data_IF_271490133419
#
_entry.id   IF_271490133419
#
_cell.length_a   1.000
_cell.length_b   1.000
_cell.length_c   1.000
_cell.angle_alpha   90.00
_cell.angle_beta   90.00
_cell.angle_gamma   90.00
#
_symmetry.space_group_name_H-M   'P 1'
#
loop_
_entity.id
_entity.type
_entity.pdbx_description
1 polymer ?
#
# COMPACT_ATOMS: atom_id res chain seq x y z
N UNK A 1 -2.18 3.66 0.01
CA UNK A 1 -1.76 5.05 0.28
C UNK A 1 -0.37 5.25 1.60
N UNK A 2 0.53 4.67 1.28
CA UNK A 2 1.93 4.75 2.26
C UNK A 2 1.64 6.19 2.92
N UNK A 3 1.86 6.94 3.59
CA UNK A 3 2.59 8.12 4.39
C UNK A 3 3.35 7.50 5.64
N UNK A 4 4.53 7.69 5.80
CA UNK A 4 5.76 7.00 6.36
C UNK A 4 6.42 8.53 7.12
N UNK A 5 6.20 8.87 8.53
CA UNK A 5 6.74 9.81 9.54
C UNK A 5 8.13 9.21 9.31
N UNK A 6 9.05 10.01 8.47
CA UNK A 6 10.21 10.02 8.86
C UNK A 6 10.60 11.26 9.80
N UNK A 7 11.46 10.97 11.06
CA UNK A 7 12.31 11.90 11.73
C UNK A 7 13.78 12.04 11.21
N UNK A 8 14.01 13.14 11.16
CA UNK A 8 14.75 14.01 10.79
C UNK A 8 15.33 15.00 9.76
N UNK A 9 15.61 15.91 10.02
CA UNK A 9 15.77 17.28 9.25
C UNK A 9 16.79 16.99 7.57
N UNK A 10 16.64 15.73 7.13
CA UNK A 10 17.04 15.59 6.33
C UNK A 10 16.42 14.94 4.83
N UNK A 11 15.55 14.93 4.80
CA UNK A 11 14.29 14.19 4.11
C UNK A 11 13.16 15.32 3.03
N UNK A 12 14.04 15.95 2.95
CA UNK A 12 13.49 17.18 1.97
C UNK A 12 13.16 16.33 0.39
N UNK A 13 14.13 14.98 0.01
CA UNK A 13 14.45 13.83 -1.40
C UNK A 13 13.10 13.00 -0.59
N UNK A 14 12.55 12.61 0.32
CA UNK A 14 12.14 11.36 0.64
C UNK A 14 10.72 11.28 -0.67
N UNK A 15 10.51 11.86 -1.27
CA UNK A 15 9.54 11.91 -3.04
C UNK A 15 10.62 11.31 -3.56
N UNK A 16 11.86 11.49 -3.83
CA UNK A 16 12.76 11.01 -5.11
C UNK A 16 13.24 9.26 -4.64
N UNK A 17 13.33 8.87 -3.69
CA UNK A 17 13.67 7.87 -3.16
C UNK A 17 11.91 6.36 -3.83
N UNK A 18 10.84 7.20 -3.43
CA UNK A 18 10.34 6.04 -4.84
C UNK A 18 10.19 5.38 -5.44
N UNK A 19 10.55 4.18 -5.75
CA UNK A 19 11.11 3.43 -6.98
C UNK A 19 9.49 2.61 -7.49
N UNK A 20 9.51 2.40 -8.85
CA UNK A 20 8.85 1.03 -9.10
C UNK A 20 9.72 0.15 -10.16
N UNK A 21 9.27 -1.48 -9.21
CA UNK A 21 10.34 -2.71 -9.55
C UNK A 21 9.82 -3.23 -10.07
N UNK A 22 9.97 -3.61 -11.41
CA UNK A 22 9.68 -4.93 -12.22
C UNK A 22 10.55 -6.10 -11.99
N UNK A 23 10.27 -7.13 -11.61
CA UNK A 23 11.40 -8.43 -11.18
C UNK A 23 10.59 -9.28 -11.64
N UNK A 24 11.23 -10.23 -11.66
CA UNK A 24 11.38 -11.50 -12.35
C UNK A 24 12.00 -12.58 -11.31
N UNK A 25 11.83 -13.04 -10.20
CA UNK A 25 12.57 -14.13 -9.76
C UNK A 25 12.59 -15.47 -10.78
N UNK A 26 13.75 -15.69 -10.62
CA UNK A 26 14.44 -17.02 -10.34
C UNK A 26 14.10 -18.59 -10.46
N UNK A 27 13.11 -18.72 -8.76
CA UNK A 27 12.01 -19.29 -8.75
C UNK A 27 10.37 -18.30 -8.14
N UNK A 28 9.98 -18.32 -9.18
CA UNK A 28 8.53 -17.41 -8.10
C UNK A 28 8.36 -16.85 -9.46
N UNK A 29 6.87 -16.04 -8.97
CA UNK A 29 6.32 -15.31 -9.40
C UNK A 29 6.76 -14.01 -10.10
N UNK A 30 6.66 -13.25 -11.45
CA UNK A 30 7.43 -12.23 -12.09
C UNK A 30 5.92 -10.96 -11.09
N UNK A 31 6.61 -9.66 -10.74
CA UNK A 31 6.22 -9.04 -9.83
C UNK A 31 6.23 -7.28 -10.07
N UNK A 32 5.23 -6.46 -10.28
CA UNK A 32 5.39 -5.21 -10.45
C UNK A 32 4.77 -4.24 -9.28
N UNK A 33 6.06 -3.75 -8.53
CA UNK A 33 5.63 -3.09 -7.26
C UNK A 33 5.92 -1.74 -7.14
N UNK A 34 5.60 -1.02 -6.01
CA UNK A 34 5.93 0.63 -5.47
C UNK A 34 6.93 0.09 -4.60
N UNK A 35 8.33 0.70 -4.43
CA UNK A 35 9.47 0.49 -3.55
C UNK A 35 9.97 1.40 -2.66
N UNK A 36 10.84 1.60 -1.99
CA UNK A 36 11.52 2.75 -1.88
C UNK A 36 13.17 2.30 -2.08
N UNK A 37 14.30 3.06 -2.78
CA UNK A 37 15.47 2.73 -3.40
C UNK A 37 15.82 2.30 -2.81
N UNK A 38 16.74 1.14 -2.50
CA UNK A 38 18.14 0.22 -1.74
C UNK A 38 17.04 -0.42 -0.62
N UNK A 39 15.71 -0.86 -0.85
CA UNK A 39 14.93 -1.60 0.19
C UNK A 39 14.70 -2.83 -0.73
N UNK A 40 14.57 -4.17 0.05
CA UNK A 40 14.01 -5.92 -0.51
C UNK A 40 13.00 -5.55 -0.10
N UNK A 41 12.35 -4.21 0.55
CA UNK A 41 10.67 -4.49 0.71
C UNK A 41 9.76 -4.28 -0.27
N UNK A 42 8.96 -3.83 -0.42
CA UNK A 42 7.63 -3.12 -1.12
C UNK A 42 6.71 -2.68 -0.06
N UNK A 43 6.01 -1.22 -0.72
CA UNK A 43 4.80 -0.85 -0.70
C UNK A 43 3.52 -1.16 -1.12
N UNK A 44 3.28 -1.63 -1.88
CA UNK A 44 2.46 -2.26 -2.63
C UNK A 44 2.93 -3.20 -4.16
N UNK A 45 1.60 -3.82 -4.57
CA UNK A 45 2.32 -4.48 -5.61
C UNK A 45 1.53 -5.85 -6.11
N UNK A 46 1.76 -5.96 -7.48
CA UNK A 46 0.50 -6.98 -8.22
C UNK A 46 1.62 -7.90 -8.98
N UNK A 47 1.30 -9.49 -8.49
CA UNK A 47 2.13 -10.15 -9.71
C UNK A 47 1.43 -10.95 -10.96
N UNK A 48 2.17 -11.16 -11.72
CA UNK A 48 1.38 -12.07 -13.04
C UNK A 48 0.46 -12.98 -12.79
N UNK A 49 0.05 -13.50 -11.93
CA UNK A 49 -0.82 -14.15 -11.19
C UNK A 49 -1.87 -13.83 -10.73
N UNK A 50 -2.35 -12.39 -10.92
CA UNK A 50 -3.41 -11.64 -10.28
C UNK A 50 -3.48 -11.38 -8.91
N UNK A 51 -2.18 -11.37 -8.10
CA UNK A 51 -1.97 -11.07 -6.92
C UNK A 51 -1.49 -9.85 -6.54
N UNK A 52 -2.58 -9.12 -5.89
CA UNK A 52 -2.28 -7.82 -5.47
C UNK A 52 -1.83 -7.35 -4.04
N UNK A 53 -1.09 -6.77 -3.25
CA UNK A 53 -0.48 -6.53 -1.73
C UNK A 53 -0.99 -4.70 -1.64
N UNK A 54 -1.01 -4.57 -0.40
CA UNK A 54 -0.58 -3.43 0.28
C UNK A 54 -0.42 -3.44 1.45
N UNK A 55 0.18 -2.33 2.15
CA UNK A 55 0.09 -2.66 3.60
C UNK A 55 -0.17 -1.51 4.36
N UNK A 56 -0.81 -1.24 5.49
CA UNK A 56 -0.24 -0.19 6.42
C UNK A 56 0.42 -0.01 8.18
N UNK A 57 0.79 0.76 8.45
CA UNK A 57 1.17 0.70 9.88
C UNK A 57 -0.24 1.02 10.51
N UNK A 58 0.00 0.59 12.08
CA UNK A 58 -1.54 0.71 12.55
C UNK A 58 -0.88 1.60 13.84
N UNK A 59 -1.52 2.70 13.86
CA UNK A 59 -1.10 3.46 14.97
C UNK A 59 -1.87 2.87 16.67
N UNK A 60 -1.19 2.39 17.24
CA UNK A 60 -1.47 1.03 18.17
C UNK A 60 -0.68 1.94 19.57
N UNK A 61 -1.87 2.22 20.95
CA UNK A 61 -0.94 2.70 21.95
C UNK A 61 0.53 2.34 22.38
N UNK A 62 0.22 0.81 22.33
CA UNK A 62 1.84 0.44 22.34
C UNK A 62 2.62 1.17 21.88
N UNK A 63 2.76 1.24 20.24
CA UNK A 63 3.41 2.00 19.36
C UNK A 63 3.81 3.62 20.06
N UNK A 64 3.18 3.84 20.34
CA UNK A 64 3.10 5.39 20.78
C UNK A 64 3.45 5.28 22.14
N UNK A 65 3.64 4.48 23.11
CA UNK A 65 4.42 4.48 24.48
C UNK A 65 5.65 3.76 24.00
N UNK A 66 6.20 3.29 23.10
CA UNK A 66 7.67 2.91 22.98
C UNK A 66 8.01 1.70 23.98
N UNK A 67 7.03 0.74 24.28
CA UNK A 67 7.32 -0.01 25.19
C UNK A 67 7.63 -1.05 24.61
N UNK A 68 7.60 -1.82 23.74
CA UNK A 68 7.74 -3.03 22.76
C UNK A 68 9.64 -3.10 23.08
N UNK A 69 10.48 -3.64 23.70
CA UNK A 69 11.94 -4.44 23.44
C UNK A 69 11.27 -5.29 22.23
N UNK A 70 12.26 -4.84 21.28
CA UNK A 70 12.61 -6.04 19.58
C UNK A 70 13.88 -6.63 20.42
N UNK A 71 14.55 -6.15 20.95
CA UNK A 71 15.61 -6.67 21.03
C UNK A 71 16.14 -7.96 21.40
N UNK A 72 16.91 -8.62 20.46
CA UNK A 72 17.31 -10.14 20.34
C UNK A 72 16.23 -10.79 19.20
N UNK A 73 15.06 -10.43 18.79
CA UNK A 73 13.67 -10.54 18.09
C UNK A 73 14.30 -10.49 16.70
N UNK A 74 13.66 -11.79 16.24
CA UNK A 74 13.40 -11.86 14.26
C UNK A 74 12.50 -10.89 14.09
N UNK A 75 12.49 -9.67 14.48
CA UNK A 75 10.66 -9.02 13.77
C UNK A 75 11.15 -8.83 12.47
N UNK A 76 9.88 -8.97 11.85
CA UNK A 76 9.58 -9.09 10.34
C UNK A 76 9.50 -7.87 9.70
N UNK A 77 9.42 -7.05 8.25
CA UNK A 77 8.77 -5.82 8.34
C UNK A 77 7.67 -6.14 6.96
N UNK A 78 6.66 -5.71 6.93
CA UNK A 78 5.77 -5.96 6.28
C UNK A 78 5.65 -5.79 4.80
N UNK A 79 6.51 -5.36 4.51
CA UNK A 79 6.89 -4.95 2.91
C UNK A 79 7.44 -6.54 2.24
N UNK A 80 8.47 -6.81 3.58
CA UNK A 80 8.97 -7.87 2.86
C UNK A 80 7.93 -9.29 2.45
N UNK A 81 7.43 -9.59 3.48
CA UNK A 81 6.07 -10.36 3.42
C UNK A 81 4.91 -10.56 2.35
N UNK A 82 4.87 -9.32 2.45
CA UNK A 82 4.25 -9.14 1.21
C UNK A 82 5.00 -9.42 -0.10
N UNK A 83 6.15 -8.90 -0.62
CA UNK A 83 6.52 -8.96 -1.11
C UNK A 83 7.10 -10.87 -1.79
N UNK A 84 7.57 -11.45 -0.46
CA UNK A 84 7.44 -12.97 0.03
C UNK A 84 6.24 -13.50 -0.49
N UNK A 85 5.41 -12.85 -0.30
CA UNK A 85 3.55 -13.57 -0.30
C UNK A 85 3.25 -13.40 -1.88
N UNK A 86 3.64 -12.15 -2.75
CA UNK A 86 3.04 -12.24 -4.22
C UNK A 86 4.18 -12.86 -5.42
N UNK A 87 5.59 -12.96 -4.55
CA UNK A 87 6.73 -13.78 -5.28
C UNK A 87 6.30 -15.29 -5.55
N UNK A 88 5.88 -15.99 -4.45
CA UNK A 88 5.61 -17.30 -4.29
C UNK A 88 4.37 -17.74 -4.68
N UNK A 89 3.13 -16.87 -4.38
CA UNK A 89 1.76 -17.80 -4.82
C UNK A 89 1.11 -16.77 -5.80
N UNK A 90 0.18 -17.75 -6.25
CA UNK A 90 -0.74 -17.70 -7.21
C UNK A 90 -2.56 -17.28 -6.81
N UNK A 91 -2.81 -16.82 -5.65
CA UNK A 91 -3.49 -16.73 -4.90
C UNK A 91 -3.37 -15.72 -3.46
N UNK A 92 -4.60 -15.25 -3.32
CA UNK A 92 -4.62 -14.01 -2.29
C UNK A 92 -4.46 -15.29 -0.89
N UNK A 93 -5.08 -16.21 -0.28
CA UNK A 93 -5.17 -17.28 0.25
C UNK A 93 -3.81 -18.07 0.52
N UNK A 94 -2.73 -18.52 -0.23
CA UNK A 94 -1.43 -19.03 -0.44
C UNK A 94 -0.70 -17.95 -0.31
N UNK A 95 -0.57 -16.47 -0.68
CA UNK A 95 0.18 -15.31 0.14
C UNK A 95 -0.02 -15.05 1.45
N UNK A 96 -1.20 -15.10 1.79
CA UNK A 96 -1.79 -15.08 3.34
C UNK A 96 -1.16 -16.16 3.93
N UNK A 97 -1.35 -17.39 3.78
CA UNK A 97 -0.55 -18.59 4.26
C UNK A 97 0.92 -18.73 4.65
N UNK A 98 1.68 -17.82 3.06
CA UNK A 98 2.81 -17.86 3.43
C UNK A 98 3.58 -16.80 4.44
N UNK A 99 3.14 -15.63 4.70
CA UNK A 99 2.94 -14.50 5.32
C UNK A 99 2.70 -14.86 6.62
N UNK A 100 1.42 -15.19 6.87
CA UNK A 100 1.20 -16.32 8.19
C UNK A 100 2.15 -17.50 8.91
N UNK A 101 3.23 -17.84 8.02
CA UNK A 101 3.90 -19.04 8.52
C UNK A 101 5.24 -18.24 9.00
N UNK A 102 5.29 -17.18 8.31
CA UNK A 102 6.78 -16.44 8.64
C UNK A 102 6.11 -15.85 9.89
N UNK A 103 4.96 -14.93 10.48
CA UNK A 103 4.28 -14.31 11.09
C UNK A 103 4.36 -15.37 12.86
N UNK A 104 4.15 -16.63 12.41
CA UNK A 104 3.57 -17.68 13.64
C UNK A 104 4.68 -17.65 14.25
N UNK A 105 6.49 -17.62 13.33
CA UNK A 105 7.65 -17.88 14.34
C UNK A 105 8.31 -16.38 14.76
N UNK A 106 7.69 -15.16 14.24
CA UNK A 106 8.60 -13.78 14.39
C UNK A 106 7.73 -12.86 14.21
N UNK A 107 7.66 -12.14 15.29
CA UNK A 107 6.87 -11.18 15.13
C UNK A 107 6.87 -9.71 13.81
N UNK A 108 5.44 -8.59 13.83
CA UNK A 108 6.21 -7.72 13.32
C UNK A 108 6.90 -6.83 13.56
N UNK A 109 7.84 -6.43 12.91
CA UNK A 109 8.31 -5.09 13.35
C UNK A 109 8.07 -3.78 13.74
N UNK A 110 6.63 -3.87 12.92
CA UNK A 110 5.75 -2.79 13.82
C UNK A 110 4.21 -2.96 13.39
N UNK A 111 2.84 -2.59 14.53
CA UNK A 111 2.14 -3.26 14.10
C UNK A 111 1.85 -2.66 13.20
N UNK A 112 0.50 -3.09 12.33
CA UNK A 112 0.14 -3.02 10.70
C UNK A 112 -0.71 -3.92 10.26
N UNK A 113 -1.57 -3.44 9.32
CA UNK A 113 -1.99 -4.36 8.19
C UNK A 113 -1.02 -4.66 6.99
N UNK A 114 -1.22 -5.92 6.36
CA UNK A 114 -1.23 -6.48 4.88
C UNK A 114 -2.30 -6.68 4.77
N UNK A 115 -2.65 -6.64 3.22
CA UNK A 115 -3.83 -7.10 2.20
C UNK A 115 -2.99 -8.34 0.94
N UNK A 116 -3.70 -9.24 1.27
CA UNK A 116 -3.51 -9.58 -0.17
C UNK A 116 -5.18 -9.88 -0.98
N UNK A 117 -5.20 -9.59 -2.28
CA UNK A 117 -6.42 -9.57 -2.45
C UNK A 117 -6.11 -10.30 -4.09
N UNK A 118 -6.88 -11.24 -4.81
CA UNK A 118 -6.83 -11.52 -6.15
C UNK A 118 -8.52 -11.62 -6.28
N UNK A 119 -8.91 -12.34 -8.02
CA UNK A 119 -10.18 -11.98 -8.64
C UNK A 119 -11.46 -12.91 -7.55
N UNK A 120 -10.87 -13.49 -6.57
CA UNK A 120 -11.73 -14.00 -5.88
C UNK A 120 -12.27 -13.43 -4.42
N UNK A 121 -11.29 -13.06 -3.65
CA UNK A 121 -10.97 -12.79 -2.28
C UNK A 121 -10.43 -11.84 -1.95
N UNK A 122 -10.53 -11.11 -1.26
CA UNK A 122 -9.41 -9.70 -0.29
C UNK A 122 -8.95 -10.46 1.18
N UNK A 123 -8.23 -10.39 1.83
CA UNK A 123 -7.74 -11.01 2.96
C UNK A 123 -6.83 -9.86 3.46
N UNK A 124 -6.84 -9.70 4.67
CA UNK A 124 -5.95 -8.71 5.49
C UNK A 124 -5.61 -9.91 6.75
N UNK A 125 -4.31 -9.55 7.14
CA UNK A 125 -3.71 -9.71 8.60
C UNK A 125 -3.47 -8.40 8.95
N UNK A 126 -4.08 -8.39 10.67
CA UNK A 126 -3.69 -7.64 11.30
C UNK A 126 -2.58 -8.13 12.22
N UNK A 127 -1.25 -7.41 12.33
CA UNK A 127 -0.33 -7.88 13.18
C UNK A 127 -0.09 -6.72 14.07
N UNK A 128 0.16 -7.24 15.36
CA UNK A 128 0.71 -6.67 16.63
C UNK A 128 2.30 -7.54 16.88
N UNK A 129 2.74 -7.03 17.79
CA UNK A 129 3.98 -7.35 18.10
C UNK A 129 3.71 -8.82 18.74
N UNK A 130 2.36 -9.11 19.27
CA UNK A 130 1.96 -10.48 19.85
C UNK A 130 0.98 -11.20 19.27
N UNK A 131 0.31 -10.58 18.91
CA UNK A 131 -1.45 -10.86 18.03
C UNK A 131 -1.19 -10.75 16.80
N UNK A 132 -2.25 -11.83 16.26
CA UNK A 132 -2.19 -11.97 14.75
C UNK A 132 -3.86 -11.96 14.64
N UNK A 133 -4.48 -11.52 13.53
CA UNK A 133 -5.87 -11.23 12.96
C UNK A 133 -6.09 -11.99 11.62
N UNK A 134 -6.79 -12.79 11.03
CA UNK A 134 -7.34 -12.80 10.09
C UNK A 134 -8.44 -12.30 9.35
N UNK A 135 -8.56 -11.21 8.48
CA UNK A 135 -10.00 -10.76 7.99
C UNK A 135 -10.23 -11.54 6.47
N UNK A 136 -11.33 -12.53 6.32
CA UNK A 136 -11.55 -11.96 4.79
C UNK A 136 -13.02 -11.45 4.60
N UNK A 137 -12.99 -10.43 3.15
CA UNK A 137 -14.00 -9.76 2.90
C UNK A 137 -15.58 -10.73 2.99
N UNK A 138 -16.58 -10.65 3.24
CA UNK A 138 -17.81 -11.33 2.98
C UNK A 138 -18.40 -10.73 2.11
N UNK A 139 -18.00 -9.41 2.07
CA UNK A 139 -19.25 -7.69 1.26
C UNK A 139 -18.54 -7.28 -0.26
N UNK A 140 -17.72 -8.22 -0.43
CA UNK A 140 -17.08 -7.67 -1.41
C UNK A 140 -16.67 -6.36 -1.69
N UNK A 141 -15.99 -5.50 -0.38
CA UNK A 141 -15.79 -4.40 -0.61
C UNK A 141 -15.07 -4.49 1.17
N UNK A 142 -13.78 -3.66 0.98
CA UNK A 142 -12.58 -4.06 1.92
C UNK A 142 -12.22 -2.38 2.46
N UNK A 143 -11.92 -2.07 3.18
CA UNK A 143 -10.93 -0.92 3.45
C UNK A 143 -10.45 -1.19 4.95
N UNK A 144 -9.16 -0.18 4.60
CA UNK A 144 -8.24 -0.67 5.64
C UNK A 144 -7.51 1.34 6.19
N UNK A 145 -7.29 1.86 6.94
CA UNK A 145 -6.44 3.14 7.31
C UNK A 145 -5.34 2.38 8.39
N UNK A 146 -4.62 3.52 8.90
CA UNK A 146 -4.01 3.16 10.35
C UNK A 146 -4.47 2.61 11.40
N UNK A 147 -4.94 1.94 11.39
CA UNK A 147 -5.80 1.17 12.15
C UNK A 147 -6.04 -0.56 11.99
N UNK A 148 -6.18 -1.53 13.27
CA UNK A 148 -7.17 -2.65 13.13
C UNK A 148 -8.58 -1.81 12.83
N UNK A 149 -8.91 -3.05 12.71
CA UNK A 149 -10.12 -3.39 12.62
C UNK A 149 -11.06 -4.73 13.40
N UNK A 150 -10.11 -5.78 13.55
CA UNK A 150 -10.44 -6.87 14.90
C UNK A 150 -9.68 -6.57 15.71
N UNK A 151 -8.66 -6.70 15.65
CA UNK A 151 -7.53 -5.77 16.95
C UNK A 151 -7.67 -4.82 17.56
N UNK A 152 -9.06 -4.50 17.22
CA UNK A 152 -10.00 -2.62 17.73
C UNK A 152 -9.05 -2.06 19.04
N UNK A 153 -8.88 -2.83 19.68
CA UNK A 153 -8.79 -2.34 21.63
C UNK A 153 -7.00 -2.38 21.49
N UNK A 154 -6.30 -2.84 20.32
CA UNK A 154 -5.16 -2.31 20.49
C UNK A 154 -4.73 -0.63 19.96
N UNK A 155 -6.15 0.26 19.29
CA UNK A 155 -5.77 0.98 18.71
C UNK A 155 -5.26 2.56 19.53
N UNK A 156 -4.80 3.28 18.77
CA UNK A 156 -4.73 4.54 19.43
C UNK A 156 -5.72 5.34 20.40
N UNK A 157 -6.61 5.63 21.04
CA UNK A 157 -7.73 5.79 21.07
C UNK A 157 -8.07 7.26 20.68
N UNK A 158 -6.48 8.23 20.60
CA UNK A 158 -6.17 9.66 19.89
C UNK A 158 -6.27 9.98 18.34
N UNK A 159 -6.01 8.49 17.57
CA UNK A 159 -6.21 8.75 16.35
C UNK A 159 -7.31 8.69 15.59
N UNK A 160 -7.80 9.72 15.87
CA UNK A 160 -8.42 10.35 15.05
C UNK A 160 -8.85 10.08 13.36
N UNK A 161 -7.75 10.84 12.82
CA UNK A 161 -7.34 10.84 11.22
C UNK A 161 -7.25 9.22 11.01
N UNK A 162 -7.16 8.49 11.58
CA UNK A 162 -6.92 7.11 10.98
C UNK A 162 -8.69 6.51 11.19
N UNK A 163 -9.06 6.79 11.91
CA UNK A 163 -10.88 6.37 11.67
C UNK A 163 -11.31 7.35 11.08
N UNK A 164 -11.51 8.67 11.13
CA UNK A 164 -12.18 9.28 9.47
C UNK A 164 -12.01 9.14 8.21
N UNK A 165 -10.41 8.66 7.99
CA UNK A 165 -9.97 8.19 6.88
C UNK A 165 -10.88 6.40 6.32
N UNK A 166 -10.78 5.94 7.58
CA UNK A 166 -11.51 4.77 7.21
C UNK A 166 -12.75 4.49 6.92
N UNK A 167 -13.58 5.58 7.50
CA UNK A 167 -15.20 5.65 7.63
C UNK A 167 -15.25 6.38 6.29
N UNK A 168 -14.80 7.13 5.90
CA UNK A 168 -14.73 7.79 4.25
C UNK A 168 -14.47 7.18 3.68
N UNK A 169 -13.37 6.24 3.53
CA UNK A 169 -13.19 4.83 2.91
C UNK A 169 -14.73 4.33 2.51
N UNK A 170 -14.96 3.55 3.87
CA UNK A 170 -15.92 2.60 3.32
C UNK A 170 -17.59 3.30 2.85
N UNK A 171 -17.77 4.50 3.59
CA UNK A 171 -18.81 5.25 2.66
C UNK A 171 -18.41 5.34 1.13
N UNK A 172 -17.10 5.51 0.65
CA UNK A 172 -17.39 6.25 -0.36
C UNK A 172 -17.31 4.23 -0.82
N UNK A 173 -16.95 3.46 -0.73
CA UNK A 173 -16.88 1.95 -1.45
C UNK A 173 -18.27 1.03 -1.17
N UNK A 174 -19.16 1.38 0.02
CA UNK A 174 -20.55 0.55 0.08
C UNK A 174 -21.95 1.48 -0.95
N UNK A 175 -21.36 3.08 -1.36
CA UNK A 175 -22.01 3.66 -2.07
C UNK A 175 -21.75 3.41 -3.38
N UNK A 176 -20.81 2.73 -3.57
CA UNK A 176 -20.78 2.59 -4.94
C UNK A 176 -20.37 0.82 -5.42
N UNK A 177 -20.37 -0.11 -4.40
CA UNK A 177 -19.84 -1.69 -4.51
C UNK A 177 -20.46 -2.15 -5.84
N UNK A 178 -21.43 -1.81 -6.68
CA UNK A 178 -21.87 -2.89 -8.03
C UNK A 178 -21.18 -2.09 -8.89
N UNK A 179 -20.05 -0.77 -8.74
CA UNK A 179 -20.02 -0.49 -10.21
C UNK A 179 -18.24 0.29 -9.38
N UNK A 180 -17.34 -0.43 -9.17
CA UNK A 180 -16.21 -0.20 -8.62
C UNK A 180 -15.54 -0.56 -9.80
N UNK A 181 -14.22 0.58 -10.23
CA UNK A 181 -13.25 0.44 -11.48
C UNK A 181 -12.11 0.88 -11.32
N UNK A 182 -11.68 0.99 -12.10
CA UNK A 182 -9.87 1.69 -11.44
C UNK A 182 -10.26 2.81 -11.76
N UNK A 183 -11.04 3.63 -12.53
CA UNK A 183 -10.99 5.35 -12.50
C UNK A 183 -11.96 5.51 -11.61
N UNK A 184 -12.74 5.23 -11.24
CA UNK A 184 -13.46 5.25 -9.67
C UNK A 184 -12.64 4.71 -8.66
N UNK A 185 -11.70 4.19 -8.49
CA UNK A 185 -10.81 4.01 -7.51
C UNK A 185 -9.60 5.39 -7.41
N UNK A 186 -8.99 5.49 -8.22
CA UNK A 186 -8.36 6.69 -8.97
C UNK A 186 -9.31 7.67 -8.13
N UNK A 187 -10.20 7.93 -8.40
CA UNK A 187 -11.01 9.18 -8.00
C UNK A 187 -11.44 9.56 -6.15
N UNK A 188 -11.47 8.38 -6.04
CA UNK A 188 -11.37 7.63 -4.28
C UNK A 188 -10.32 7.83 -3.41
N UNK A 189 -9.37 7.81 -4.21
CA UNK A 189 -7.57 8.15 -3.76
C UNK A 189 -7.66 9.43 -3.84
N UNK A 190 -7.96 11.05 -4.84
CA UNK A 190 -8.47 12.07 -4.27
C UNK A 190 -9.80 12.86 -3.48
N UNK A 191 -10.21 11.84 -2.69
CA UNK A 191 -11.19 12.50 -1.92
C UNK A 191 -10.27 13.38 -0.71
N UNK A 192 -10.70 14.59 -0.65
CA UNK A 192 -10.77 15.77 0.26
C UNK A 192 -12.56 16.02 1.55
N UNK A 193 -13.12 15.38 1.41
CA UNK A 193 -14.31 15.53 1.71
C UNK A 193 -14.29 15.62 3.43
N UNK A 194 -12.95 15.43 3.68
CA UNK A 194 -13.35 16.18 5.58
C UNK A 194 -12.16 16.69 5.56
N UNK A 195 -11.85 18.05 4.10
CA UNK A 195 -10.63 19.05 4.02
C UNK A 195 -9.44 18.54 3.47
N UNK A 196 -8.49 19.35 3.22
CA UNK A 196 -7.28 18.72 2.71
C UNK A 196 -6.49 18.80 3.32
N UNK A 197 -6.41 17.70 4.92
CA UNK A 197 -5.99 17.84 5.75
C UNK A 197 -5.48 16.05 6.02
N UNK A 198 -5.21 16.19 7.21
CA UNK A 198 -4.35 14.66 7.70
C UNK A 198 -6.09 13.95 7.96
N UNK A 199 -6.89 14.00 7.78
CA UNK A 199 -8.44 13.38 7.91
C UNK A 199 -8.62 12.98 6.86
N UNK A 200 -8.29 13.27 5.37
CA UNK A 200 -8.75 13.19 4.28
C UNK A 200 -8.13 11.88 3.68
N UNK A 201 -8.60 11.32 2.65
CA UNK A 201 -7.86 10.13 1.97
C UNK A 201 -6.92 10.62 1.24
N UNK A 202 -7.03 11.82 0.13
CA UNK A 202 -5.61 12.43 -0.26
C UNK A 202 -5.22 13.57 0.65
N UNK A 203 -4.05 13.67 1.39
CA UNK A 203 -3.71 14.23 2.54
C UNK A 203 -2.63 14.94 2.24
N UNK A 204 -2.77 16.37 2.60
CA UNK A 204 -2.04 17.59 2.54
C UNK A 204 -1.47 17.63 3.74
N UNK A 205 -0.23 18.70 3.97
CA UNK A 205 0.50 19.11 5.00
C UNK A 205 1.35 20.17 4.87
N UNK A 206 1.06 21.62 5.05
CA UNK A 206 2.34 22.53 3.83
C UNK A 206 3.29 22.16 5.04
N UNK A 207 3.57 21.47 6.36
CA UNK A 207 5.13 21.09 6.90
C UNK A 207 5.47 20.06 6.38
N UNK A 208 6.58 19.76 5.82
CA UNK A 208 6.86 18.22 5.27
C UNK A 208 7.32 17.17 6.51
N UNK A 209 7.52 17.78 7.08
CA UNK A 209 7.52 16.87 8.81
C UNK A 209 5.93 15.97 9.09
N UNK A 210 4.74 16.63 8.57
CA UNK A 210 3.52 16.10 8.53
C UNK A 210 3.39 14.93 7.44
N UNK A 211 2.20 14.33 7.73
CA UNK A 211 1.90 13.41 7.20
C UNK A 211 0.91 13.60 5.95
N UNK A 212 2.04 13.81 4.29
CA UNK A 212 1.34 14.18 3.20
C UNK A 212 1.43 12.42 2.28
N UNK A 213 0.02 13.00 1.57
CA UNK A 213 0.14 11.50 0.26
C UNK A 213 1.19 11.96 -0.76
N UNK A 214 2.03 11.01 -0.91
CA UNK A 214 3.00 11.14 -1.57
C UNK A 214 2.66 10.17 -2.69
N UNK A 215 2.26 9.83 -3.07
CA UNK A 215 1.76 8.54 -4.64
C UNK A 215 0.45 7.90 -3.89
N UNK A 216 0.04 7.08 -5.01
CA UNK A 216 -1.25 6.02 -4.96
C UNK A 216 -1.09 5.22 -6.32
N UNK A 217 -1.72 4.25 -5.94
CA UNK A 217 -1.59 2.67 -6.82
C UNK A 217 -2.81 2.50 -7.19
N UNK A 218 -3.20 2.15 -7.74
CA UNK A 218 -4.90 1.05 -8.39
C UNK A 218 -4.05 0.04 -8.87
N UNK A 219 -4.92 -1.16 -8.31
CA UNK A 219 -4.59 -2.53 -9.00
C UNK A 219 -5.60 -3.14 -9.77
N UNK A 220 -5.74 -3.40 -10.87
CA UNK A 220 -6.74 -3.58 -11.75
C UNK A 220 -5.99 -5.19 -12.09
N UNK A 221 -7.69 -6.22 -11.46
CA UNK A 221 -7.13 -7.13 -11.52
C UNK A 221 -7.77 -7.80 -12.63
N UNK A 222 -7.32 -8.23 -13.91
CA UNK A 222 -8.06 -8.65 -14.91
C UNK A 222 -7.84 -10.56 -14.66
N UNK A 223 -9.31 -10.65 -14.51
CA UNK A 223 -9.62 -12.24 -13.90
C UNK A 223 -9.72 -13.49 -14.82
N UNK A 224 -9.85 -12.76 -16.06
CA UNK A 224 -9.65 -13.37 -17.53
C UNK A 224 -8.45 -14.62 -17.72
N UNK A 225 -7.21 -13.37 -17.76
CA UNK A 225 -5.75 -13.56 -18.11
C UNK A 225 -5.15 -12.34 -17.15
N UNK A 226 -4.77 -13.17 -15.59
CA UNK A 226 -3.73 -12.68 -14.65
C UNK A 226 -2.58 -11.97 -15.04
N UNK A 227 -2.30 -11.85 -16.28
CA UNK A 227 -0.84 -11.77 -17.11
C UNK A 227 -1.12 -10.01 -17.78
N UNK A 228 -2.35 -10.20 -18.22
CA UNK A 228 -2.95 -8.61 -18.66
C UNK A 228 -3.12 -7.35 -17.18
N UNK A 229 -3.02 -7.87 -15.76
CA UNK A 229 -3.54 -7.12 -14.67
C UNK A 229 -2.77 -5.73 -15.15
N UNK A 230 -2.60 -5.07 -14.53
CA UNK A 230 -2.49 -3.19 -14.73
C UNK A 230 -2.46 -3.28 -13.23
N UNK A 231 -1.43 -1.99 -12.84
CA UNK A 231 -0.94 -1.49 -11.77
C UNK A 231 -0.72 -0.45 -12.53
N UNK A 232 -1.96 1.23 -11.61
CA UNK A 232 -1.77 2.03 -12.20
C UNK A 232 -0.70 2.91 -11.25
N UNK A 233 -0.02 3.33 -11.20
CA UNK A 233 0.95 4.05 -10.36
C UNK A 233 1.05 5.99 -10.33
N UNK A 234 0.54 6.89 -9.25
CA UNK A 234 0.61 8.22 -9.40
C UNK A 234 1.48 8.69 -8.83
N UNK A 235 2.28 9.51 -9.48
CA UNK A 235 3.27 10.04 -9.48
C UNK A 235 3.86 11.53 -9.01
N UNK A 236 2.95 11.52 -7.23
CA UNK A 236 2.55 12.73 -6.37
C UNK A 236 1.27 12.75 -6.22
N UNK A 237 0.84 13.96 -5.30
CA UNK A 237 -0.80 13.69 -4.45
C UNK A 237 -1.49 13.24 -5.56
N UNK A 238 -2.43 12.41 -5.17
CA UNK A 238 -3.42 12.03 -6.03
C UNK A 238 -4.48 12.85 -7.16
N UNK A 239 -4.53 13.92 -6.55
CA UNK A 239 -6.25 14.99 -6.60
C UNK A 239 -5.16 15.76 -7.96
N UNK A 240 -3.80 15.77 -7.74
CA UNK A 240 -3.18 16.44 -8.78
C UNK A 240 -2.83 15.59 -9.45
N UNK A 241 -1.47 14.51 -9.52
CA UNK A 241 -1.34 13.59 -10.38
C UNK A 241 -1.83 12.84 -11.44
N UNK A 242 -3.26 12.15 -11.11
CA UNK A 242 -4.11 11.82 -11.52
C UNK A 242 -4.43 12.52 -13.34
N UNK A 243 -4.65 13.68 -12.69
CA UNK A 243 -5.38 14.63 -13.70
C UNK A 243 -4.21 15.32 -14.95
N UNK A 244 -3.23 15.09 -14.27
CA UNK A 244 -1.92 15.92 -15.20
C UNK A 244 -1.41 14.82 -16.39
N UNK A 245 -1.00 15.33 -17.45
CA UNK A 245 -0.60 14.10 -19.08
C UNK A 245 0.27 13.56 -18.31
N UNK A 246 1.46 13.26 -17.84
CA UNK A 246 1.99 12.75 -17.18
C UNK A 246 2.56 12.08 -15.77
N UNK A 247 0.99 12.55 -14.94
CA UNK A 247 0.89 12.69 -13.87
C UNK A 247 0.97 11.01 -12.69
N UNK A 248 0.52 10.01 -14.29
CA UNK A 248 0.59 8.52 -13.37
C UNK A 248 1.17 8.10 -14.75
N UNK A 249 1.22 6.76 -13.91
CA UNK A 249 1.67 5.51 -15.58
C UNK A 249 0.91 4.45 -15.15
N UNK A 250 0.54 3.57 -16.45
CA UNK A 250 -0.06 2.22 -16.07
C UNK A 250 0.94 1.19 -16.11
N UNK A 251 1.45 0.19 -16.13
CA UNK A 251 2.27 -0.95 -16.39
C UNK A 251 1.56 -2.44 -16.43
N UNK A 252 1.58 -3.00 -16.76
CA UNK A 252 1.27 -4.65 -17.05
C UNK A 252 2.78 -5.22 -16.96
N UNK A 253 2.56 -6.59 -17.25
CA UNK A 253 3.82 -7.31 -17.12
C UNK A 253 4.69 -7.96 -18.64
N UNK A 254 4.03 -7.24 -19.49
CA UNK A 254 5.11 -6.79 -20.91
C UNK A 254 6.05 -5.64 -20.61
N UNK A 255 5.99 -4.99 -19.00
CA UNK A 255 7.31 -4.05 -18.86
C UNK A 255 8.54 -4.87 -18.83
N UNK A 256 8.52 -6.53 -18.20
CA UNK A 256 9.39 -7.12 -18.18
C UNK A 256 9.82 -7.55 -19.04
N UNK A 257 9.65 -7.86 -20.56
CA UNK A 257 9.86 -7.49 -21.68
C UNK A 257 10.39 -6.53 -22.60
N UNK A 258 9.98 -5.26 -22.39
CA UNK A 258 10.08 -4.18 -23.17
C UNK A 258 10.97 -2.96 -22.20
N UNK A 259 10.92 -2.90 -20.65
CA UNK A 259 11.33 -2.19 -20.29
C UNK A 259 10.50 -1.54 -20.23
N UNK A 260 10.69 -0.43 -18.64
CA UNK A 260 10.37 1.06 -18.56
C UNK A 260 10.02 1.62 -20.07
N UNK A 261 8.53 2.43 -19.73
CA UNK A 261 8.90 3.70 -20.92
C UNK A 261 10.20 4.81 -19.86
N UNK A 262 10.57 4.94 -21.87
CA UNK A 262 12.29 5.94 -21.31
C UNK A 262 12.02 7.16 -20.54
N UNK A 263 10.69 7.83 -20.35
CA UNK A 263 10.45 8.87 -19.57
C UNK A 263 10.38 8.38 -18.18
N UNK A 264 9.68 7.14 -17.52
CA UNK A 264 9.97 6.77 -16.54
C UNK A 264 11.06 6.09 -16.10
N UNK A 265 11.91 5.47 -16.78
CA UNK A 265 13.44 4.77 -16.89
C UNK A 265 14.51 5.87 -16.62
N UNK A 266 14.27 7.38 -16.85
CA UNK A 266 15.28 8.65 -16.67
C UNK A 266 14.80 8.87 -15.23
N UNK A 267 13.91 9.10 -14.49
CA UNK A 267 12.75 9.49 -13.30
C UNK A 267 13.02 10.89 -13.44
N UNK A 268 13.14 11.57 -14.61
CA UNK A 268 12.50 12.95 -14.76
C UNK A 268 10.96 13.04 -14.79
N UNK A 269 9.78 11.85 -15.04
CA UNK A 269 8.59 12.04 -14.93
C UNK A 269 8.21 12.55 -12.82
N UNK A 270 9.25 11.70 -12.36
CA UNK A 270 8.93 11.96 -11.15
C UNK A 270 9.60 12.88 -10.79
N UNK A 271 10.29 13.59 -10.81
CA UNK A 271 11.24 15.27 -10.37
C UNK A 271 10.23 16.25 -10.87
N UNK A 272 9.92 16.24 -12.10
CA UNK A 272 8.76 17.58 -12.55
C UNK A 272 7.11 17.38 -11.51
N UNK A 273 6.26 15.85 -11.08
CA UNK A 273 5.81 16.17 -10.21
C UNK A 273 5.71 16.58 -8.82
N UNK A 274 6.98 16.19 -8.09
CA UNK A 274 7.69 16.42 -6.75
C UNK A 274 8.04 17.85 -6.78
N UNK A 275 8.19 18.42 -7.65
CA UNK A 275 8.89 20.08 -7.85
C UNK A 275 7.74 21.04 -7.81
N UNK A 276 6.79 20.69 -8.30
CA UNK A 276 5.11 21.72 -8.58
C UNK A 276 3.96 21.44 -7.82
N UNK A 277 4.09 20.47 -6.88
CA UNK A 277 3.19 20.56 -5.71
C UNK A 277 3.68 20.45 -4.38
#
# INVERSE_FOLDING_TARGET
IGSEKLVGSKYHNYKEINVVVAEKPDNGHAFIAVAAAGEASIKMGLNERGVATGSNISRTWELKQKKVDLTGLRALDRGWLMREGISRNSSAQGATSTALAHLLANPMSTPGNIEFVDSNEAIVIEGSYDRLAVQKSSSGVLARANRFQVLDSLNDPEDVSSYARYVRAMQLLTSNNKQITSELMKVFSQDHANGPGPNSICRHSPDYREETSLSAAVMEIDRSNPNRSTIHVCLGKPCHAWKAENGHIALDFDVLREGLPPEFASGEAFKRFYVET
#
